data_IF_329374701490
#
_entry.id   IF_329374701490
#
_cell.length_a   1.000
_cell.length_b   1.000
_cell.length_c   1.000
_cell.angle_alpha   90.00
_cell.angle_beta   90.00
_cell.angle_gamma   90.00
#
_symmetry.space_group_name_H-M   'P 1'
#
loop_
_entity.id
_entity.type
_entity.pdbx_description
1 polymer ?
#
# COMPACT_ATOMS: atom_id res chain seq x y z
N UNK A 1 -20.31 -7.66 0.10
CA UNK A 1 -19.29 -8.28 1.18
C UNK A 1 -18.38 -7.18 1.64
N UNK A 2 -17.41 -7.06 -0.06
CA UNK A 2 -16.30 -5.83 0.87
C UNK A 2 -17.04 -4.46 0.59
N UNK A 3 -17.92 -4.08 -0.22
CA UNK A 3 -18.74 -2.95 0.21
C UNK A 3 -19.19 -2.61 1.62
N UNK A 4 -19.70 -3.53 2.46
CA UNK A 4 -20.02 -3.20 4.01
C UNK A 4 -19.13 -3.14 4.29
N UNK A 5 -17.62 -4.18 4.49
CA UNK A 5 -16.87 -3.88 5.26
C UNK A 5 -15.86 -2.66 5.32
N UNK A 6 -15.94 -2.25 3.51
CA UNK A 6 -15.55 -1.00 3.59
C UNK A 6 -16.10 0.74 4.36
N UNK A 7 -17.73 0.19 4.11
CA UNK A 7 -18.37 1.48 4.67
C UNK A 7 -18.29 1.15 6.18
N UNK A 8 -18.22 0.13 6.57
CA UNK A 8 -17.93 -0.33 8.22
C UNK A 8 -16.15 0.49 8.84
N UNK A 9 -15.26 -0.17 8.14
CA UNK A 9 -14.12 0.48 8.15
C UNK A 9 -13.56 2.00 7.61
N UNK A 10 -14.40 2.73 6.73
CA UNK A 10 -14.82 4.14 6.81
C UNK A 10 -15.59 5.05 7.76
N UNK A 11 -16.12 4.26 8.40
CA UNK A 11 -17.04 4.91 9.35
C UNK A 11 -16.21 5.02 10.81
N UNK A 12 -15.63 3.68 10.99
CA UNK A 12 -14.27 4.05 12.23
C UNK A 12 -13.29 4.73 12.08
N UNK A 13 -12.67 5.06 10.81
CA UNK A 13 -11.55 5.81 10.22
C UNK A 13 -12.15 7.44 10.44
N UNK A 14 -13.28 7.60 10.62
CA UNK A 14 -13.84 8.98 10.80
C UNK A 14 -14.22 9.24 11.90
N UNK A 15 -14.22 8.44 12.98
CA UNK A 15 -14.41 8.50 14.40
C UNK A 15 -13.11 8.68 14.89
N UNK A 16 -11.87 7.97 14.65
CA UNK A 16 -10.63 8.15 15.21
C UNK A 16 -9.99 9.35 14.40
N UNK A 17 -10.12 9.77 13.30
CA UNK A 17 -9.99 11.27 12.75
C UNK A 17 -10.49 12.88 13.76
N UNK A 18 -11.64 12.01 14.49
CA UNK A 18 -12.63 13.15 15.17
C UNK A 18 -12.73 14.35 13.67
N UNK A 19 -12.04 14.52 13.16
CA UNK A 19 -12.58 15.53 12.10
C UNK A 19 -12.24 15.33 10.37
N UNK A 20 -13.04 14.86 9.66
CA UNK A 20 -13.03 14.82 8.02
C UNK A 20 -13.38 15.77 6.88
N UNK A 21 -12.03 15.86 6.42
CA UNK A 21 -12.10 16.84 5.61
C UNK A 21 -11.49 16.02 4.42
N UNK A 22 -11.94 17.01 3.45
CA UNK A 22 -11.46 16.32 1.84
C UNK A 22 -9.65 16.38 1.53
N UNK A 23 -8.95 17.34 2.60
CA UNK A 23 -7.82 17.09 2.36
C UNK A 23 -7.37 15.30 2.70
N UNK A 24 -7.71 14.80 3.84
CA UNK A 24 -7.44 13.68 4.30
C UNK A 24 -8.27 12.16 3.21
N UNK A 25 -8.57 12.62 2.31
CA UNK A 25 -8.44 11.76 0.62
C UNK A 25 -8.00 12.27 -0.28
N UNK A 26 -6.99 12.65 -0.46
CA UNK A 26 -5.60 13.12 -1.27
C UNK A 26 -5.94 12.19 -2.31
N UNK A 27 -5.61 12.47 -3.72
CA UNK A 27 -4.99 11.48 -4.60
C UNK A 27 -3.85 10.74 -4.34
N UNK A 28 -3.14 10.90 -3.51
CA UNK A 28 -1.96 9.64 -2.58
C UNK A 28 -2.37 8.88 -1.86
N UNK A 29 -3.85 9.07 -0.58
CA UNK A 29 -4.18 8.18 -0.31
C UNK A 29 -4.84 7.10 -0.64
N UNK A 30 -5.40 7.51 -2.15
CA UNK A 30 -6.16 6.12 -3.30
C UNK A 30 -4.76 5.62 -3.75
N UNK A 31 -3.68 6.32 -4.08
CA UNK A 31 -2.35 5.49 -5.04
C UNK A 31 -1.86 4.45 -3.94
N UNK A 32 -2.01 4.98 -2.48
CA UNK A 32 -1.48 4.09 -1.75
C UNK A 32 -2.68 2.96 -1.22
N UNK A 33 -3.68 3.23 -1.18
CA UNK A 33 -4.56 1.97 -1.41
C UNK A 33 -4.80 0.99 -2.21
N UNK A 34 -4.65 1.51 -3.60
CA UNK A 34 -4.38 0.66 -4.84
C UNK A 34 -3.10 0.09 -4.89
N UNK A 35 -2.32 0.88 -4.54
CA UNK A 35 -0.92 -0.45 -4.14
C UNK A 35 -0.98 -1.26 -3.69
N UNK A 36 -1.65 -1.49 -2.23
CA UNK A 36 -1.99 -2.38 -1.63
C UNK A 36 -2.46 -3.62 -2.01
N UNK A 37 -3.94 -3.36 -2.89
CA UNK A 37 -4.06 -3.99 -4.01
C UNK A 37 -3.44 -4.73 -5.12
N UNK A 38 -3.06 -3.83 -5.42
CA UNK A 38 -2.47 -4.63 -6.46
C UNK A 38 -0.79 -5.38 -6.25
N UNK A 39 -0.30 -4.49 -5.58
CA UNK A 39 0.78 -5.98 -5.10
C UNK A 39 -0.14 -6.46 -4.62
N UNK A 40 -1.36 -6.99 -3.84
CA UNK A 40 -1.80 -8.46 -3.31
C UNK A 40 -2.35 -8.93 -4.09
N UNK A 41 -2.80 -8.46 -5.55
CA UNK A 41 -3.20 -9.06 -6.73
C UNK A 41 -5.06 -9.21 -6.72
N UNK A 42 -5.21 -8.87 -7.85
CA UNK A 42 -6.84 -8.21 -7.88
C UNK A 42 -7.88 -9.32 -7.81
N UNK A 43 -8.17 -10.67 -7.01
CA UNK A 43 -8.19 -11.60 -6.94
C UNK A 43 -8.22 -12.48 -6.20
N UNK A 44 -7.18 -12.32 -5.38
CA UNK A 44 -7.07 -13.16 -4.29
C UNK A 44 -7.05 -12.37 -3.19
N UNK A 45 -7.91 -12.50 -1.86
CA UNK A 45 -8.07 -11.80 -0.77
C UNK A 45 -6.70 -12.11 -0.11
N UNK A 46 -6.36 -13.38 0.56
CA UNK A 46 -5.32 -14.00 1.29
C UNK A 46 -3.84 -12.66 0.50
N UNK A 47 -3.67 -12.49 -0.71
CA UNK A 47 -2.54 -11.77 -1.20
C UNK A 47 -2.97 -9.96 -0.82
N UNK A 48 -3.89 -9.51 -0.93
CA UNK A 48 -4.11 -8.39 -0.91
C UNK A 48 -4.29 -8.10 1.03
N UNK A 49 -4.82 -8.84 1.90
CA UNK A 49 -3.75 -8.87 3.27
C UNK A 49 -2.93 -8.90 3.23
N UNK A 50 -1.67 -9.62 2.54
CA UNK A 50 -0.59 -9.83 2.82
C UNK A 50 -0.18 -8.40 1.99
N UNK A 51 -0.20 -7.83 1.05
CA UNK A 51 0.08 -6.58 0.58
C UNK A 51 -0.03 -5.32 1.40
N UNK A 52 -1.48 -5.54 2.16
CA UNK A 52 -2.10 -4.26 2.98
C UNK A 52 -0.97 -4.25 3.99
N UNK A 53 -0.56 -5.56 4.69
CA UNK A 53 0.30 -5.78 6.01
C UNK A 53 1.65 -5.19 5.89
N UNK A 54 1.92 -5.59 4.38
CA UNK A 54 3.55 -5.33 4.00
C UNK A 54 3.85 -4.23 3.63
N UNK A 55 2.96 -2.79 2.91
CA UNK A 55 2.62 -1.72 2.14
C UNK A 55 2.86 -1.05 3.91
N UNK A 56 1.63 -1.25 4.72
CA UNK A 56 1.70 -0.36 5.89
C UNK A 56 2.59 -0.46 6.81
N UNK A 57 3.60 -1.54 7.25
CA UNK A 57 4.58 -1.71 7.89
C UNK A 57 6.14 -1.37 6.90
N UNK A 58 6.22 -1.40 5.79
CA UNK A 58 7.16 -0.79 5.23
C UNK A 58 7.73 0.16 5.65
N UNK A 59 6.82 1.24 5.52
CA UNK A 59 7.26 2.85 5.39
C UNK A 59 7.49 2.87 7.32
N UNK A 60 6.99 2.34 8.00
CA UNK A 60 7.36 2.20 9.51
C UNK A 60 8.84 1.57 9.32
N UNK A 61 8.84 0.90 8.90
CA UNK A 61 10.68 0.32 9.04
C UNK A 61 11.30 0.85 8.08
N UNK A 62 11.30 1.64 7.14
CA UNK A 62 12.02 3.05 6.51
C UNK A 62 12.32 3.79 7.01
N UNK A 63 11.53 4.71 8.38
CA UNK A 63 11.27 6.01 8.97
C UNK A 63 12.66 5.21 10.16
N UNK A 64 12.30 3.77 10.78
CA UNK A 64 12.71 3.25 11.69
C UNK A 64 14.56 2.91 11.10
N UNK A 65 14.75 2.94 9.82
CA UNK A 65 16.00 2.41 9.71
C UNK A 65 16.51 3.17 9.18
N UNK A 66 15.99 4.27 8.20
CA UNK A 66 16.96 5.31 7.08
C UNK A 66 17.41 6.34 7.71
N UNK A 67 16.16 6.63 8.88
CA UNK A 67 16.51 8.10 9.83
C UNK A 67 17.88 7.92 10.59
N UNK A 68 17.65 7.21 11.18
CA UNK A 68 19.49 7.04 11.95
C UNK A 68 20.68 5.87 11.30
N UNK A 69 20.03 5.61 10.47
CA UNK A 69 21.26 5.81 9.25
C UNK A 69 21.77 6.66 8.53
N UNK A 70 20.91 7.68 8.06
CA UNK A 70 20.93 9.23 7.29
C UNK A 70 21.66 9.97 8.87
N UNK A 71 21.26 9.89 9.46
CA UNK A 71 22.19 10.59 10.93
C UNK A 71 23.15 10.37 10.89
N UNK A 72 24.03 9.14 11.23
CA UNK A 72 24.66 8.47 11.35
C UNK A 72 26.06 8.26 10.22
N UNK A 73 25.24 8.40 9.14
CA UNK A 73 25.88 8.53 7.72
C UNK A 73 26.27 9.97 7.05
N UNK A 74 25.50 10.88 7.40
CA UNK A 74 25.44 12.33 6.98
C UNK A 74 25.73 13.72 7.56
N UNK A 75 25.09 12.84 8.98
CA UNK A 75 24.98 13.78 9.69
C UNK A 75 23.93 14.65 9.96
N UNK A 76 23.42 14.92 8.84
CA UNK A 76 21.78 15.38 8.56
C UNK A 76 20.86 14.77 8.35
N UNK A 77 19.73 15.22 7.85
CA UNK A 77 18.50 13.91 7.12
C UNK A 77 18.84 15.14 6.23
N UNK A 78 18.94 14.35 4.90
CA UNK A 78 19.14 15.17 3.49
C UNK A 78 17.95 14.99 2.54
N UNK A 79 17.16 13.81 2.56
CA UNK A 79 16.06 13.08 1.95
C UNK A 79 14.92 12.83 3.26
N UNK A 80 13.91 13.36 3.05
CA UNK A 80 12.62 13.11 4.15
C UNK A 80 12.24 11.68 4.25
N UNK A 81 12.14 10.93 5.02
CA UNK A 81 11.12 9.63 4.64
C UNK A 81 10.05 9.47 3.99
N UNK A 82 9.43 10.80 4.22
CA UNK A 82 8.11 10.97 2.95
C UNK A 82 8.48 10.88 1.64
N UNK A 83 9.52 11.17 1.11
CA UNK A 83 9.96 11.56 -0.21
C UNK A 83 10.21 10.32 -0.54
N UNK A 84 10.98 9.47 0.29
CA UNK A 84 11.72 8.34 -0.01
C UNK A 84 9.93 6.99 -0.24
N UNK A 85 9.19 7.18 1.04
CA UNK A 85 7.96 6.25 0.82
C UNK A 85 6.94 6.75 -0.64
N UNK A 86 7.16 7.85 -1.08
CA UNK A 86 6.54 8.17 -2.17
C UNK A 86 7.51 7.84 -3.52
N UNK A 87 8.47 7.46 -3.78
CA UNK A 87 9.46 7.05 -4.48
C UNK A 87 9.16 5.96 -4.55
N UNK A 88 9.16 4.89 -3.06
CA UNK A 88 8.83 3.50 -3.23
C UNK A 88 7.72 3.60 -3.56
N UNK A 89 6.75 3.97 -3.38
CA UNK A 89 5.44 2.95 -3.70
C UNK A 89 4.74 3.42 -5.35
N UNK A 90 5.51 4.21 -5.95
CA UNK A 90 5.71 4.42 -7.17
C UNK A 90 6.45 3.21 -7.87
N UNK A 91 7.63 3.65 -7.64
CA UNK A 91 8.35 2.53 -7.90
C UNK A 91 7.92 0.79 -7.94
N UNK A 92 7.14 0.51 -6.74
CA UNK A 92 6.60 -0.99 -6.46
C UNK A 92 5.29 -1.01 -7.60
N UNK A 93 4.83 -0.10 -7.58
CA UNK A 93 3.92 -0.04 -8.73
C UNK A 93 4.50 -0.54 -9.84
N UNK A 94 5.45 0.32 -10.73
CA UNK A 94 5.89 -0.08 -11.94
C UNK A 94 6.33 -1.39 -11.51
N UNK A 95 7.28 -1.90 -10.93
CA UNK A 95 7.49 -3.13 -10.58
C UNK A 95 6.65 -4.19 -10.49
N UNK A 96 5.47 -4.09 -9.98
CA UNK A 96 4.35 -5.24 -10.14
C UNK A 96 3.72 -4.94 -11.81
N UNK A 97 3.56 -4.17 -12.04
CA UNK A 97 2.72 -4.12 -13.29
C UNK A 97 4.06 -4.53 -14.24
N UNK A 98 5.59 -4.51 -14.58
CA UNK A 98 5.98 -5.22 -14.67
C UNK A 98 6.43 -6.72 -15.13
N UNK A 99 6.76 -6.39 -14.08
CA UNK A 99 6.68 -8.21 -13.99
C UNK A 99 5.69 -9.36 -12.97
N UNK A 100 4.67 -8.83 -12.67
CA UNK A 100 3.81 -9.31 -12.33
C UNK A 100 2.08 -8.86 -12.36
N UNK A 101 1.32 -8.84 -13.09
CA UNK A 101 0.41 -7.83 -13.19
C UNK A 101 -1.00 -8.41 -12.51
N UNK A 102 -0.94 -9.78 -12.30
CA UNK A 102 -1.78 -10.61 -11.64
C UNK A 102 -1.37 -10.50 -10.13
N UNK A 103 -0.34 -9.56 -9.34
CA UNK A 103 -0.58 -9.78 -8.18
C UNK A 103 1.05 -10.74 -7.48
N UNK A 104 1.38 -10.36 -6.28
CA UNK A 104 2.52 -11.23 -5.29
C UNK A 104 1.71 -12.42 -5.07
N UNK A 105 0.01 -12.86 -5.34
CA UNK A 105 -0.16 -14.38 -5.49
C UNK A 105 -1.50 -14.32 -6.40
N UNK A 106 -0.75 -15.64 -7.60
CA UNK A 106 -2.13 -14.87 -8.43
C UNK A 106 -3.03 -16.17 -8.29
N UNK A 107 -4.69 -15.73 -8.24
CA UNK A 107 -5.83 -16.97 -8.25
C UNK A 107 -5.77 -17.48 -9.40
N UNK A 108 -5.93 -19.14 -8.89
CA UNK A 108 -6.14 -20.05 -9.64
C UNK A 108 -7.29 -19.75 -10.98
N UNK A 109 -6.74 -19.67 -11.71
CA UNK A 109 -7.82 -19.63 -13.48
C UNK A 109 -8.58 -20.75 -13.53
N UNK A 110 -9.74 -20.21 -13.66
CA UNK A 110 -10.77 -21.51 -13.25
C UNK A 110 -10.27 -21.76 -15.13
N UNK A 111 -9.89 -22.82 -14.70
CA UNK A 111 -9.61 -23.64 -16.51
C UNK A 111 -11.06 -23.75 -16.91
N UNK A 112 -10.81 -22.77 -17.74
CA UNK A 112 -12.32 -22.82 -19.09
C UNK A 112 -12.22 -24.42 -19.54
N UNK A 113 -13.23 -25.26 -19.00
CA UNK A 113 -13.98 -26.28 -18.62
C UNK A 113 -13.86 -26.64 -20.45
N UNK A 114 -13.61 -26.67 -20.73
CA UNK A 114 -13.81 -27.21 -22.63
C UNK A 114 -14.75 -28.22 -22.03
N UNK A 115 -15.72 -27.56 -23.63
CA UNK A 115 -17.03 -28.55 -24.13
C UNK A 115 -17.83 -28.96 -22.91
#
# INVERSE_FOLDING_TARGET
MGASFGGVAGGMFSAFQGFVSPESFTFWESIVVLSMVVLGGMGHIPGVILGGVLLSAFPEILRSTMGPLQMKLFGSVIVDPEVIRQLLYGLAMILIMLYRPAGLWPSPRPEERTL
#
